data_IF_103132806403
#
_entry.id   IF_103132806403
#
_cell.length_a   1.000
_cell.length_b   1.000
_cell.length_c   1.000
_cell.angle_alpha   90.00
_cell.angle_beta   90.00
_cell.angle_gamma   90.00
#
_symmetry.space_group_name_H-M   'P 1'
#
loop_
_entity.id
_entity.type
_entity.pdbx_description
1 polymer ?
#
# COMPACT_ATOMS: atom_id res chain seq x y z
N UNK A 1 41.70 -11.99 -5.92
CA UNK A 1 43.18 -11.51 -6.48
C UNK A 1 43.79 -10.77 -7.85
N UNK A 2 43.05 -11.20 -8.56
CA UNK A 2 43.27 -10.50 -10.49
C UNK A 2 43.00 -9.03 -10.03
N UNK A 3 42.06 -8.62 -9.52
CA UNK A 3 41.68 -7.22 -9.33
C UNK A 3 42.56 -6.55 -8.83
N UNK A 4 43.24 -7.35 -8.04
CA UNK A 4 44.29 -6.13 -6.95
C UNK A 4 45.89 -6.34 -7.96
N UNK A 5 45.93 -7.31 -8.55
CA UNK A 5 46.97 -7.46 -9.73
C UNK A 5 47.34 -6.31 -10.71
N UNK A 6 46.31 -6.31 -11.07
CA UNK A 6 45.70 -5.68 -12.47
C UNK A 6 45.40 -3.90 -12.25
N UNK A 7 45.35 -3.72 -10.79
CA UNK A 7 45.28 -2.08 -10.36
C UNK A 7 43.91 -1.92 -10.43
N UNK A 8 43.12 -2.73 -10.51
CA UNK A 8 41.69 -2.33 -10.35
C UNK A 8 40.72 -2.21 -9.27
N UNK A 9 41.16 -2.38 -8.04
CA UNK A 9 40.36 -2.23 -6.99
C UNK A 9 39.80 -1.16 -6.72
N UNK A 10 40.41 0.25 -7.01
CA UNK A 10 39.98 1.39 -7.04
C UNK A 10 38.47 1.43 -7.71
N UNK A 11 38.14 1.20 -8.46
CA UNK A 11 36.97 0.67 -9.49
C UNK A 11 36.04 -0.53 -9.28
N UNK A 12 36.91 -1.40 -8.88
CA UNK A 12 35.95 -2.56 -8.94
C UNK A 12 35.04 -2.65 -7.93
N UNK A 13 36.04 -2.74 -6.76
CA UNK A 13 35.42 -2.34 -5.36
C UNK A 13 34.54 -1.84 -4.93
N UNK A 14 34.43 -0.39 -5.03
CA UNK A 14 33.45 0.38 -4.64
C UNK A 14 32.30 0.28 -5.84
N UNK A 15 32.34 -0.02 -7.11
CA UNK A 15 30.97 -0.23 -8.04
C UNK A 15 30.12 -1.90 -7.22
N UNK A 16 30.78 -2.61 -6.72
CA UNK A 16 30.16 -3.80 -6.43
C UNK A 16 29.86 -3.63 -4.56
N UNK A 17 30.00 -2.93 -4.37
CA UNK A 17 29.88 -2.70 -3.11
C UNK A 17 28.44 -1.34 -3.19
N UNK A 18 28.61 -0.74 -4.01
CA UNK A 18 27.34 -0.05 -4.42
C UNK A 18 26.01 -1.23 -5.12
N UNK A 19 26.47 -1.81 -6.02
CA UNK A 19 25.59 -3.54 -6.11
C UNK A 19 24.82 -3.96 -5.23
N UNK A 20 25.96 -4.18 -4.04
CA UNK A 20 25.34 -5.12 -3.14
C UNK A 20 24.57 -4.44 -2.45
N UNK A 21 24.60 -2.92 -1.73
CA UNK A 21 23.98 -2.33 -1.35
C UNK A 21 22.80 -2.26 -1.95
N UNK A 22 22.45 -1.94 -3.61
CA UNK A 22 21.26 -1.70 -4.29
C UNK A 22 20.67 -3.25 -4.21
N UNK A 23 21.14 -4.45 -3.79
CA UNK A 23 20.20 -5.84 -3.90
C UNK A 23 19.47 -5.67 -2.69
N UNK A 24 20.88 -5.26 -1.87
CA UNK A 24 20.22 -5.29 -0.22
C UNK A 24 18.60 -4.01 -0.01
N UNK A 25 18.66 -3.11 -0.69
CA UNK A 25 17.23 -2.32 -0.55
C UNK A 25 16.40 -2.94 -1.33
N UNK A 26 16.73 -3.58 -2.85
CA UNK A 26 15.89 -4.15 -3.40
C UNK A 26 14.99 -5.26 -2.62
N UNK A 27 15.66 -5.93 -2.03
CA UNK A 27 15.12 -6.95 -1.05
C UNK A 27 14.38 -6.56 0.31
N UNK A 28 14.47 -5.24 0.79
CA UNK A 28 13.98 -4.75 1.29
C UNK A 28 12.23 -4.39 1.00
N UNK A 29 12.41 -3.66 0.18
CA UNK A 29 10.98 -3.13 -0.34
C UNK A 29 10.41 -4.44 -0.94
N UNK A 30 10.91 -5.69 -1.54
CA UNK A 30 10.44 -6.81 -2.47
C UNK A 30 9.56 -7.11 -0.93
N UNK A 31 10.46 -7.36 0.76
CA UNK A 31 9.84 -8.05 2.04
C UNK A 31 8.71 -6.54 2.36
N UNK A 32 8.36 -5.87 2.29
CA UNK A 32 7.47 -4.88 2.35
C UNK A 32 6.30 -4.89 1.73
N UNK A 33 6.61 -5.10 0.42
CA UNK A 33 5.61 -5.56 -0.54
C UNK A 33 5.16 -6.47 -0.52
N UNK A 34 5.11 -7.54 0.29
CA UNK A 34 4.78 -9.23 0.24
C UNK A 34 4.08 -9.18 1.15
N UNK A 35 3.85 -8.46 2.03
CA UNK A 35 2.97 -7.94 3.15
C UNK A 35 1.84 -7.57 2.39
N UNK A 36 1.68 -7.38 1.06
CA UNK A 36 0.46 -6.42 0.55
C UNK A 36 -0.07 -7.71 -0.36
N UNK A 37 1.27 -8.48 -1.50
CA UNK A 37 1.12 -9.07 -2.27
C UNK A 37 0.39 -10.81 -1.59
N UNK A 38 0.26 -11.21 -0.29
CA UNK A 38 -0.03 -12.41 0.35
C UNK A 38 -0.97 -11.87 1.64
N UNK A 39 -1.46 -10.51 1.01
CA UNK A 39 -2.65 -9.96 1.88
C UNK A 39 -4.40 -10.84 2.14
N UNK A 40 -4.09 -11.49 1.06
CA UNK A 40 -5.57 -11.96 0.96
C UNK A 40 -5.53 -13.58 0.65
N UNK A 41 -4.10 -13.65 0.98
CA UNK A 41 -4.17 -15.38 0.68
C UNK A 41 -4.08 -15.88 1.94
N UNK A 42 -5.24 -16.92 2.93
CA UNK A 42 -5.31 -17.71 4.06
C UNK A 42 -4.57 -18.25 4.12
N UNK A 43 -3.17 -18.79 3.89
CA UNK A 43 -1.90 -19.18 4.15
C UNK A 43 -0.78 -18.37 4.72
N UNK A 44 -1.47 -16.74 4.83
CA UNK A 44 -0.47 -15.90 5.61
C UNK A 44 -0.96 -15.53 6.70
N UNK A 45 -1.75 -16.06 7.61
CA UNK A 45 -2.55 -15.70 8.50
C UNK A 45 -2.20 -14.48 9.39
N UNK A 46 -2.95 -13.17 10.12
CA UNK A 46 -2.28 -13.00 10.78
C UNK A 46 -2.89 -12.99 11.88
N UNK A 47 -2.12 -12.44 13.23
CA UNK A 47 -2.69 -12.90 15.05
C UNK A 47 -4.44 -13.72 15.00
N UNK A 48 -4.95 -13.19 14.24
CA UNK A 48 -6.34 -13.36 14.33
C UNK A 48 -7.13 -14.71 13.54
N UNK A 49 -5.68 -15.33 13.29
CA UNK A 49 -6.48 -16.26 12.10
C UNK A 49 -6.95 -16.16 10.84
N UNK A 50 -6.88 -14.74 10.51
CA UNK A 50 -7.43 -14.38 8.70
C UNK A 50 -6.21 -14.16 8.12
N UNK A 51 -5.99 -13.89 7.13
CA UNK A 51 -5.24 -13.09 5.86
C UNK A 51 -5.59 -11.36 6.61
N UNK A 52 -4.85 -11.22 6.00
CA UNK A 52 -4.65 -9.50 6.45
C UNK A 52 -5.79 -8.33 5.64
N UNK A 53 -6.18 -9.17 4.83
CA UNK A 53 -7.62 -8.40 4.40
C UNK A 53 -8.57 -9.50 4.13
N UNK A 54 -9.51 -9.69 5.14
CA UNK A 54 -11.00 -10.23 5.24
C UNK A 54 -12.02 -9.77 5.05
N UNK A 55 -12.82 -9.74 4.88
CA UNK A 55 -14.64 -9.12 5.39
C UNK A 55 -14.92 -10.14 6.55
N UNK A 56 -14.09 -11.18 7.55
CA UNK A 56 -14.25 -12.07 8.69
C UNK A 56 -13.58 -12.30 9.94
N UNK A 57 -12.61 -10.50 10.03
CA UNK A 57 -11.86 -10.70 11.45
C UNK A 57 -12.87 -10.70 12.66
N UNK A 58 -12.48 -11.52 13.34
CA UNK A 58 -13.09 -11.66 14.40
C UNK A 58 -13.08 -10.64 15.36
N UNK A 59 -14.04 -10.17 16.21
CA UNK A 59 -14.62 -9.73 17.40
C UNK A 59 -15.34 -10.38 18.58
N UNK A 60 -15.33 -9.43 19.62
CA UNK A 60 -15.77 -9.85 20.34
C UNK A 60 -17.68 -10.18 20.43
N UNK A 61 -18.14 -9.39 19.78
CA UNK A 61 -19.21 -9.91 19.24
C UNK A 61 -19.86 -10.12 17.31
N UNK A 62 -19.18 -10.83 16.90
CA UNK A 62 -19.36 -10.78 15.57
C UNK A 62 -18.45 -10.49 14.72
N UNK A 63 -18.34 -10.14 13.58
CA UNK A 63 -17.04 -9.82 12.37
C UNK A 63 -16.87 -8.65 11.90
N UNK A 64 -15.75 -8.25 11.28
CA UNK A 64 -15.02 -6.68 10.84
C UNK A 64 -14.67 -7.49 9.50
N UNK A 65 -14.97 -6.66 8.28
CA UNK A 65 -14.53 -6.52 6.77
C UNK A 65 -13.77 -5.58 6.96
N UNK A 66 -12.06 -5.53 6.25
CA UNK A 66 -11.70 -4.54 5.63
C UNK A 66 -11.37 -4.45 4.57
N UNK A 67 -11.84 -5.72 3.54
CA UNK A 67 -11.97 -5.51 2.36
C UNK A 67 -13.58 -5.35 1.86
N UNK A 68 -13.50 -5.35 0.09
CA UNK A 68 -15.14 -5.41 0.00
C UNK A 68 -15.40 -6.68 -0.30
N UNK A 69 -16.66 -7.09 -0.17
CA UNK A 69 -17.32 -8.74 -0.04
C UNK A 69 -17.51 -8.90 -1.93
N UNK A 70 -17.30 -7.76 -2.80
CA UNK A 70 -16.85 -8.10 -4.59
C UNK A 70 -15.80 -6.96 -4.32
N UNK A 71 -14.62 -7.70 -5.23
CA UNK A 71 -13.67 -6.92 -5.61
C UNK A 71 -13.98 -6.15 -6.32
N UNK A 72 -13.46 -4.78 -6.38
CA UNK A 72 -13.56 -3.62 -7.31
C UNK A 72 -12.61 -2.71 -8.30
N UNK A 73 -12.21 -2.63 -9.42
CA UNK A 73 -10.92 -1.76 -9.75
C UNK A 73 -11.49 -0.57 -9.73
N UNK A 74 -9.87 -0.15 -9.12
CA UNK A 74 -9.83 1.40 -8.69
C UNK A 74 -10.64 2.20 -10.02
N UNK A 75 -11.34 3.25 -9.56
CA UNK A 75 -11.98 4.49 -10.15
C UNK A 75 -12.35 4.98 -9.10
N UNK A 76 -13.83 6.19 -9.34
CA UNK A 76 -14.48 7.20 -8.18
C UNK A 76 -15.16 6.65 -7.54
N UNK A 77 -16.00 5.52 -8.01
CA UNK A 77 -17.19 4.98 -7.32
C UNK A 77 -16.30 3.97 -6.00
N UNK A 78 -15.65 3.00 -6.36
CA UNK A 78 -15.35 2.10 -5.60
C UNK A 78 -13.62 2.87 -4.24
N UNK A 79 -13.44 4.13 -4.86
CA UNK A 79 -12.49 4.99 -3.72
C UNK A 79 -13.43 5.61 -3.11
N UNK A 80 -14.35 5.95 -3.60
CA UNK A 80 -15.70 6.44 -2.55
C UNK A 80 -16.25 5.40 -1.44
N UNK A 81 -16.08 4.27 -2.03
CA UNK A 81 -16.85 3.21 -1.03
C UNK A 81 -16.35 3.20 -0.22
N UNK A 82 -14.92 2.66 -0.36
CA UNK A 82 -13.91 2.30 0.51
C UNK A 82 -13.55 3.89 1.29
N UNK A 83 -13.58 4.76 1.12
CA UNK A 83 -13.42 6.18 2.03
C UNK A 83 -14.76 6.10 3.07
N UNK A 84 -15.78 5.65 3.10
CA UNK A 84 -17.39 5.17 3.35
C UNK A 84 -17.16 3.93 4.51
N UNK A 85 -16.56 2.84 3.70
CA UNK A 85 -16.10 1.71 4.68
C UNK A 85 -15.00 2.25 5.82
N UNK A 86 -14.21 2.87 5.45
CA UNK A 86 -13.10 3.26 6.52
C UNK A 86 -13.76 3.90 7.70
N UNK A 87 -14.36 4.53 7.38
CA UNK A 87 -15.43 5.47 8.60
C UNK A 87 -16.31 5.34 9.14
N UNK A 88 -16.39 4.14 8.61
CA UNK A 88 -17.39 2.73 9.27
C UNK A 88 -16.78 2.00 10.27
N UNK A 89 -15.29 1.73 10.18
CA UNK A 89 -15.00 0.61 11.41
C UNK A 89 -15.18 0.78 12.75
N UNK A 90 -14.84 -0.26 13.27
CA UNK A 90 -15.72 -0.66 14.79
C UNK A 90 -13.93 -1.33 15.34
N UNK A 91 -14.35 -1.22 16.14
CA UNK A 91 -13.07 -1.31 17.52
C UNK A 91 -13.47 -3.26 17.80
N UNK A 92 -12.79 -4.09 18.92
CA UNK A 92 -13.15 -5.11 19.07
C UNK A 92 -14.36 -5.03 20.02
N UNK A 93 -14.66 -3.98 20.42
CA UNK A 93 -15.92 -3.88 21.44
C UNK A 93 -16.70 -3.55 20.75
N UNK A 94 -17.39 -3.11 19.10
CA UNK A 94 -17.88 -2.75 17.95
C UNK A 94 -18.07 -1.50 18.15
N UNK A 95 -17.54 -0.54 19.00
CA UNK A 95 -17.82 0.84 18.75
C UNK A 95 -16.95 1.14 17.35
N UNK A 96 -17.73 2.35 16.96
CA UNK A 96 -17.42 3.35 16.12
C UNK A 96 -15.60 3.79 16.03
N UNK A 97 -14.62 3.59 15.41
CA UNK A 97 -13.23 4.31 15.27
C UNK A 97 -13.23 5.36 14.29
N UNK A 98 -12.93 6.59 14.60
CA UNK A 98 -12.34 7.65 13.89
C UNK A 98 -11.04 7.46 12.90
N UNK A 99 -11.21 6.79 11.92
CA UNK A 99 -10.14 6.14 11.15
C UNK A 99 -9.95 7.05 10.21
N UNK A 100 -9.29 7.55 9.45
CA UNK A 100 -9.14 8.26 7.78
C UNK A 100 -8.59 7.78 7.23
N UNK A 101 -8.86 7.33 5.97
CA UNK A 101 -7.99 7.23 5.04
C UNK A 101 -6.48 8.59 4.44
N UNK A 102 -5.27 8.23 4.18
CA UNK A 102 -4.37 8.51 4.45
C UNK A 102 -3.55 8.64 3.34
N UNK A 103 -3.26 7.65 2.92
CA UNK A 103 -2.42 7.54 1.45
C UNK A 103 -2.94 5.89 0.55
N UNK A 104 -2.92 6.29 -0.75
CA UNK A 104 -3.56 5.49 -1.96
C UNK A 104 -2.38 4.64 -1.98
N UNK A 105 -1.98 3.56 -2.56
CA UNK A 105 -0.93 2.34 -2.34
C UNK A 105 -1.90 2.03 -3.68
N UNK A 106 -0.79 2.11 -4.91
CA UNK A 106 -1.33 1.26 -6.73
C UNK A 106 0.00 0.64 -6.94
N UNK A 107 -0.03 -0.19 -7.92
CA UNK A 107 0.97 -1.06 -8.59
C UNK A 107 1.05 0.06 -10.13
N UNK A 108 1.80 -0.36 -10.76
CA UNK A 108 2.71 0.39 -11.82
C UNK A 108 1.47 0.42 -13.33
N UNK A 109 0.42 -0.08 -13.02
CA UNK A 109 -0.98 -0.01 -14.42
C UNK A 109 -1.09 0.86 -13.66
N UNK A 110 -1.76 1.48 -12.41
CA UNK A 110 -2.62 1.88 -12.10
C UNK A 110 -2.24 3.23 -11.67
N UNK A 111 -1.40 3.53 -12.07
CA UNK A 111 -0.16 5.30 -11.49
C UNK A 111 -1.31 6.20 -12.39
N UNK A 112 -1.71 6.26 -13.36
CA UNK A 112 -2.17 7.33 -14.12
C UNK A 112 -3.80 7.63 -13.76
N UNK A 113 -4.50 6.61 -13.69
CA UNK A 113 -5.98 6.08 -13.36
C UNK A 113 -5.50 6.75 -11.86
N UNK A 114 -5.08 6.68 -10.52
CA UNK A 114 -5.03 7.33 -9.66
C UNK A 114 -4.33 9.21 -9.56
N UNK A 115 -3.68 8.96 -10.39
CA UNK A 115 -3.42 10.33 -10.95
C UNK A 115 -4.56 11.14 -10.84
N UNK A 116 -5.23 11.17 -12.32
CA UNK A 116 -6.84 11.29 -12.64
C UNK A 116 -7.55 11.52 -11.21
N UNK A 117 -7.57 10.39 -10.96
CA UNK A 117 -8.58 10.51 -9.29
C UNK A 117 -8.14 11.50 -8.38
N UNK A 118 -7.13 11.21 -8.32
CA UNK A 118 -6.28 12.50 -6.97
C UNK A 118 -6.36 14.04 -7.39
N UNK A 119 -5.51 13.59 -8.79
CA UNK A 119 -5.16 15.34 -8.99
C UNK A 119 -5.98 16.14 -10.38
N UNK A 120 -7.26 15.74 -10.30
CA UNK A 120 -7.97 16.16 -11.70
C UNK A 120 -8.92 16.82 -10.98
N UNK A 121 -8.89 18.09 -11.18
CA UNK A 121 -10.27 19.42 -10.48
C UNK A 121 -11.84 19.29 -10.89
N UNK A 122 -11.75 18.56 -12.18
CA UNK A 122 -13.19 18.49 -12.71
C UNK A 122 -12.83 15.89 -13.02
N UNK A 123 -14.40 15.82 -13.12
CA UNK A 123 -14.45 14.67 -13.27
C UNK A 123 -13.90 13.93 -14.42
N UNK A 124 -13.12 12.83 -14.85
CA UNK A 124 -13.01 12.44 -16.35
C UNK A 124 -14.21 11.84 -17.09
N UNK A 125 -14.35 12.19 -18.08
CA UNK A 125 -15.04 11.55 -18.64
C UNK A 125 -16.80 12.02 -19.17
N UNK A 126 -17.02 13.41 -17.92
CA UNK A 126 -18.38 13.60 -17.59
C UNK A 126 -18.55 15.04 -18.84
N UNK A 127 -19.53 14.96 -19.39
CA UNK A 127 -19.79 16.00 -20.68
C UNK A 127 -20.32 17.45 -19.52
N UNK A 128 -20.64 17.35 -18.77
CA UNK A 128 -21.38 18.51 -17.47
C UNK A 128 -20.23 19.35 -16.58
N UNK A 129 -18.40 19.27 -16.92
CA UNK A 129 -17.75 19.44 -15.94
C UNK A 129 -18.12 19.15 -14.35
N UNK A 130 -18.29 18.12 -13.95
CA UNK A 130 -18.61 17.96 -13.00
C UNK A 130 -17.21 17.93 -12.20
N UNK A 131 -17.54 18.25 -10.99
CA UNK A 131 -16.38 18.42 -9.75
C UNK A 131 -16.07 17.22 -9.23
N UNK A 132 -14.62 17.01 -8.99
CA UNK A 132 -14.07 15.87 -8.67
C UNK A 132 -13.92 16.30 -7.25
N UNK A 133 -15.34 14.94 -6.53
CA UNK A 133 -14.87 15.57 -4.78
C UNK A 133 -14.12 15.13 -4.22
N UNK A 134 -13.59 14.04 -4.70
CA UNK A 134 -11.83 13.14 -3.82
C UNK A 134 -10.77 14.57 -3.98
N UNK A 135 -10.82 14.98 -5.30
CA UNK A 135 -9.52 15.75 -5.13
C UNK A 135 -10.02 17.87 -3.83
N UNK A 136 -11.43 17.53 -4.34
CA UNK A 136 -12.30 19.49 -3.92
C UNK A 136 -12.01 18.82 -2.05
N UNK A 137 -12.25 17.48 -1.40
CA UNK A 137 -12.46 17.60 -0.11
C UNK A 137 -10.46 17.00 0.43
N UNK A 138 -10.19 16.61 -0.57
CA UNK A 138 -8.50 15.91 -0.06
C UNK A 138 -9.09 14.79 0.75
N UNK A 139 -9.49 14.00 0.24
CA UNK A 139 -9.95 12.76 0.91
C UNK A 139 -9.17 12.17 1.04
N UNK A 140 -7.99 11.81 0.43
CA UNK A 140 -6.89 10.94 0.59
C UNK A 140 -5.61 11.92 1.30
N UNK A 141 -5.46 12.61 1.87
CA UNK A 141 -4.22 13.61 2.45
C UNK A 141 -3.19 13.69 1.67
N UNK A 142 -2.29 12.22 1.95
CA UNK A 142 -0.74 11.88 1.71
C UNK A 142 -0.80 11.58 0.06
N UNK A 143 -1.71 11.78 -0.92
CA UNK A 143 -2.59 11.44 -1.81
C UNK A 143 -1.61 9.51 -2.35
N UNK A 144 -1.14 9.46 -3.59
CA UNK A 144 -0.53 8.23 -3.86
C UNK A 144 0.77 8.05 -4.08
N UNK A 145 0.95 6.71 -3.87
CA UNK A 145 2.35 6.22 -3.93
C UNK A 145 2.70 4.95 -4.94
N UNK A 146 3.24 4.54 -6.00
CA UNK A 146 3.47 3.77 -7.26
C UNK A 146 4.13 2.68 -6.33
N UNK A 147 3.68 1.42 -5.76
CA UNK A 147 4.90 0.69 -5.80
C UNK A 147 4.62 -0.63 -6.65
N UNK A 148 6.06 -0.75 -7.12
CA UNK A 148 6.73 -1.44 -8.64
C UNK A 148 6.90 -2.61 -7.98
N UNK A 149 6.53 -2.89 -6.72
CA UNK A 149 6.89 -4.61 -6.26
C UNK A 149 5.82 -5.21 -5.57
N UNK A 150 4.45 -4.57 -6.16
CA UNK A 150 3.46 -5.40 -6.32
C UNK A 150 3.09 -6.25 -7.35
N UNK A 151 2.41 -7.60 -7.21
CA UNK A 151 2.46 -8.42 -8.17
C UNK A 151 1.31 -8.39 -8.49
N UNK A 152 0.13 -8.16 -8.27
CA UNK A 152 -1.52 -8.08 -8.50
C UNK A 152 -1.56 -6.65 -9.34
N UNK A 153 -1.71 -6.46 -10.67
CA UNK A 153 -1.96 -5.39 -11.75
C UNK A 153 -2.99 -4.25 -11.23
N UNK A 154 -4.08 -4.98 -10.55
CA UNK A 154 -5.32 -4.34 -10.73
C UNK A 154 -5.76 -4.12 -8.45
N UNK A 155 -4.82 -4.31 -7.90
CA UNK A 155 -5.07 -4.61 -6.79
C UNK A 155 -4.54 -2.80 -6.47
N UNK A 156 -5.43 -2.21 -5.47
CA UNK A 156 -5.25 -1.30 -4.76
C UNK A 156 -5.38 -1.31 -3.24
N UNK A 157 -4.85 -0.38 -2.97
CA UNK A 157 -4.68 -0.27 -0.75
C UNK A 157 -4.57 0.88 -0.12
N UNK A 158 -5.95 1.04 0.54
CA UNK A 158 -6.09 2.29 1.09
C UNK A 158 -5.05 2.11 2.87
N UNK A 159 -4.18 3.30 2.92
CA UNK A 159 -3.74 3.04 4.26
C UNK A 159 -4.17 3.96 4.68
N UNK A 160 -4.99 4.03 6.25
CA UNK A 160 -5.28 4.56 7.67
C UNK A 160 -4.37 5.23 8.38
N UNK A 161 -4.83 6.08 9.11
CA UNK A 161 -4.54 6.58 10.61
C UNK A 161 -4.56 5.88 11.83
N UNK A 162 -5.19 4.26 11.38
CA UNK A 162 -5.40 3.45 12.60
C UNK A 162 -3.97 3.48 13.45
N UNK A 163 -4.06 3.47 14.83
CA UNK A 163 -3.20 3.09 15.91
C UNK A 163 -2.63 1.51 15.31
N UNK A 164 -1.67 1.11 15.71
CA UNK A 164 -0.78 -0.18 15.17
C UNK A 164 -0.85 -0.47 14.18
N UNK A 165 -0.84 0.16 13.02
CA UNK A 165 -0.98 -0.27 11.57
C UNK A 165 0.78 -1.11 11.62
N UNK A 166 0.80 -1.15 10.17
CA UNK A 166 2.10 -1.48 9.96
C UNK A 166 3.19 -0.78 10.23
N UNK A 167 4.51 -1.98 11.19
CA UNK A 167 5.51 -1.26 11.50
C UNK A 167 6.62 -2.00 11.10
N UNK A 168 7.84 -1.18 10.56
CA UNK A 168 9.47 -1.49 10.47
C UNK A 168 9.77 -1.54 11.57
N UNK A 169 10.48 -2.49 11.88
CA UNK A 169 11.49 -2.51 12.71
C UNK A 169 13.26 -2.61 12.09
N UNK A 170 14.25 -1.68 12.52
CA UNK A 170 15.20 -2.15 12.22
C UNK A 170 16.12 -2.41 13.12
N UNK A 171 16.42 -4.10 13.10
CA UNK A 171 17.37 -4.22 14.30
C UNK A 171 18.43 -3.77 14.55
N UNK A 172 19.23 -3.42 13.23
CA UNK A 172 20.99 -3.13 13.26
C UNK A 172 20.74 -2.34 11.73
N UNK A 173 21.53 -1.41 11.91
CA UNK A 173 21.54 -0.55 10.75
C UNK A 173 22.69 -1.14 9.66
N UNK A 174 22.70 -0.69 8.53
CA UNK A 174 24.19 -1.24 7.87
C UNK A 174 25.18 -0.68 8.10
N UNK A 175 26.29 -0.57 8.71
CA UNK A 175 27.45 -0.26 8.93
C UNK A 175 28.17 0.25 7.62
N UNK A 176 28.65 1.04 7.49
CA UNK A 176 29.44 1.34 5.84
C UNK A 176 30.88 1.58 6.33
#
# INVERSE_FOLDING_TARGET
RQAIKDNLYQSKFPMQGKALRDSMQQTKEVLGASVLNNGFDGNFPIGDGQPLFSTAHPIDNGTVANTFTVQADLNETSLQDAIVAIQRFKNAAGLRVMTKPQKLIVPAPLQWTAERLMKSEFRVSTANNDVNALYTTSAVPKGYRVNQFLTDDDAWFLLTDAPNGFKHYEREALET
#
